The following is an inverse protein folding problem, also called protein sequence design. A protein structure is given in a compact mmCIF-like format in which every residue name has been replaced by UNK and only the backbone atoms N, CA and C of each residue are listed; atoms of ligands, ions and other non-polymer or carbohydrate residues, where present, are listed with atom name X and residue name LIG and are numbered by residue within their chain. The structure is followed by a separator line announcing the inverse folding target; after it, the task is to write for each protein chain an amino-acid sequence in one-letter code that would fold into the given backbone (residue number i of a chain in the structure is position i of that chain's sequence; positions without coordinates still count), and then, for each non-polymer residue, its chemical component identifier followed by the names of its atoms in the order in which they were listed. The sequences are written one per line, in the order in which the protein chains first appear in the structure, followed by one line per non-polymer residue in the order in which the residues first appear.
data_IF_038863203127
#
_entry.id   IF_038863203127
#
_cell.length_a   1.000
_cell.length_b   1.000
_cell.length_c   1.000
_cell.angle_alpha   90.00
_cell.angle_beta   90.00
_cell.angle_gamma   90.00
#
_symmetry.space_group_name_H-M   'P 1'
#
loop_
_entity.id
_entity.type
_entity.pdbx_description
1 polymer ?
#
# COMPACT_ATOMS: atom_id res chain seq x y z
N UNK A 1 -10.07 6.65 -9.68
CA UNK A 1 -9.70 5.09 -9.59
C UNK A 1 -8.57 5.38 -9.03
N UNK A 2 -7.68 5.62 -9.25
CA UNK A 2 -6.30 5.23 -8.58
C UNK A 2 -6.74 5.86 -6.82
N UNK A 3 -6.72 6.94 -6.62
CA UNK A 3 -6.99 6.87 -4.68
C UNK A 3 -8.50 6.43 -4.37
N UNK A 4 -9.15 5.76 -4.88
CA UNK A 4 -9.70 4.07 -4.32
C UNK A 4 -9.30 3.02 -4.19
N UNK A 5 -8.76 2.60 -5.31
CA UNK A 5 -7.66 1.28 -4.92
C UNK A 5 -6.58 1.62 -4.36
N UNK A 6 -6.01 2.99 -4.40
CA UNK A 6 -5.28 3.03 -2.97
C UNK A 6 -5.23 2.54 -1.61
N UNK A 7 -7.00 3.52 -1.64
CA UNK A 7 -7.04 3.60 -0.40
C UNK A 7 -7.59 2.24 0.10
N UNK A 8 -8.11 1.84 -0.54
CA UNK A 8 -8.14 0.15 -0.49
C UNK A 8 -6.86 -0.62 0.08
N UNK A 9 -5.81 -0.38 -0.87
CA UNK A 9 -4.44 -1.58 -0.59
C UNK A 9 -4.09 -0.86 0.79
N UNK A 10 -4.16 0.92 1.12
CA UNK A 10 -3.87 1.15 2.88
C UNK A 10 -4.32 0.72 3.75
N UNK A 11 -5.66 0.66 3.02
CA UNK A 11 -6.42 -1.04 4.33
C UNK A 11 -6.56 -2.10 4.21
N UNK A 12 -5.58 -2.82 3.76
CA UNK A 12 -5.77 -4.26 3.10
C UNK A 12 -4.92 -5.08 4.73
N UNK A 13 -4.33 -3.92 5.33
CA UNK A 13 -3.60 -4.81 6.72
C UNK A 13 -5.07 -4.97 7.63
N UNK A 14 -5.85 -4.13 7.40
CA UNK A 14 -6.73 -4.24 8.81
C UNK A 14 -7.92 -5.03 8.44
N UNK A 15 -8.03 -5.06 6.64
CA UNK A 15 -9.17 -6.10 6.33
C UNK A 15 -8.83 -7.16 6.24
N UNK A 16 -7.52 -7.49 6.21
CA UNK A 16 -6.75 -9.23 6.32
C UNK A 16 -7.06 -9.62 8.06
N UNK A 17 -6.64 -8.64 9.35
CA UNK A 17 -7.37 -9.45 10.01
C UNK A 17 -8.74 -9.94 10.54
N UNK A 18 -9.51 -9.07 9.53
CA UNK A 18 -10.90 -9.65 9.45
C UNK A 18 -10.71 -11.20 8.94
N UNK A 19 -10.53 -10.83 7.71
CA UNK A 19 -10.52 -11.75 6.80
C UNK A 19 -9.94 -13.00 6.79
N UNK A 20 -8.75 -13.21 7.32
CA UNK A 20 -7.98 -14.36 7.89
C UNK A 20 -7.66 -14.13 9.14
N UNK A 21 -8.62 -14.13 10.05
CA UNK A 21 -9.36 -14.33 11.45
C UNK A 21 -8.40 -15.55 11.94
N UNK A 22 -8.93 -16.69 11.58
CA UNK A 22 -8.97 -18.19 11.87
C UNK A 22 -7.34 -18.08 11.66
N UNK A 23 -7.09 -17.69 10.28
CA UNK A 23 -5.56 -18.02 11.01
C UNK A 23 -4.62 -17.11 11.29
N UNK A 24 -4.72 -16.08 11.54
CA UNK A 24 -3.77 -14.94 11.88
C UNK A 24 -4.00 -15.12 13.66
N UNK A 25 -5.25 -15.41 13.92
CA UNK A 25 -5.34 -15.07 15.74
C UNK A 25 -5.47 -16.81 16.49
N UNK A 26 -4.98 -16.27 17.36
CA UNK A 26 -5.48 -17.52 18.38
C UNK A 26 -5.57 -16.82 19.64
N UNK A 27 -6.07 -17.74 20.46
CA UNK A 27 -6.61 -17.99 21.82
C UNK A 27 -5.23 -17.73 22.63
N UNK A 28 -4.90 -17.37 23.68
CA UNK A 28 -3.64 -17.88 24.16
C UNK A 28 -4.12 -18.50 25.46
N UNK A 29 -3.45 -19.76 25.10
CA UNK A 29 -3.22 -20.94 26.14
C UNK A 29 -2.07 -21.60 26.69
N UNK A 30 -1.92 -20.64 27.88
CA UNK A 30 -0.58 -21.26 28.71
C UNK A 30 0.46 -20.87 28.39
N UNK A 31 0.92 -22.15 28.43
CA UNK A 31 2.49 -22.16 27.75
C UNK A 31 2.84 -22.34 26.50
N UNK A 32 3.52 -21.51 25.97
CA UNK A 32 3.45 -22.38 24.32
C UNK A 32 4.47 -23.41 23.97
N UNK A 33 3.86 -24.06 23.23
CA UNK A 33 5.07 -24.98 22.16
C UNK A 33 6.16 -24.53 22.23
N UNK A 34 6.88 -25.87 22.32
CA UNK A 34 9.04 -24.69 21.59
C UNK A 34 8.51 -25.05 20.28
N UNK A 35 9.45 -23.92 19.10
CA UNK A 35 9.63 -23.71 18.06
C UNK A 35 9.55 -24.71 17.41
N UNK A 36 10.78 -25.95 17.80
CA UNK A 36 10.63 -27.30 17.23
C UNK A 36 9.65 -27.97 16.91
N UNK A 37 8.61 -28.08 17.88
CA UNK A 37 7.53 -29.05 17.40
C UNK A 37 6.53 -28.16 16.64
N UNK A 38 6.30 -26.53 16.36
CA UNK A 38 5.85 -26.05 15.60
C UNK A 38 6.46 -26.36 14.16
N UNK A 39 7.74 -26.32 14.42
CA UNK A 39 8.39 -26.64 12.67
C UNK A 39 7.89 -28.07 12.77
N UNK A 40 8.18 -29.39 13.42
CA UNK A 40 7.37 -30.26 13.38
C UNK A 40 5.99 -30.45 12.48
N UNK A 41 5.57 -29.83 13.42
CA UNK A 41 3.83 -30.09 13.24
C UNK A 41 3.42 -29.51 11.05
N UNK A 42 4.31 -28.24 11.16
CA UNK A 42 4.22 -27.64 9.66
C UNK A 42 4.77 -28.74 8.68
N UNK A 43 6.13 -29.28 9.02
CA UNK A 43 6.47 -29.72 7.96
C UNK A 43 5.68 -31.66 8.17
N UNK A 44 4.89 -31.78 8.82
CA UNK A 44 4.06 -32.94 9.13
C UNK A 44 2.93 -32.93 7.96
N UNK A 45 2.26 -31.35 7.55
CA UNK A 45 1.07 -31.03 6.83
C UNK A 45 1.76 -30.76 5.41
N UNK A 46 2.90 -30.60 5.49
CA UNK A 46 3.73 -30.50 3.61
C UNK A 46 4.63 -30.75 3.44
N UNK A 47 4.53 -32.34 3.76
CA UNK A 47 6.03 -33.28 3.69
C UNK A 47 6.46 -33.30 1.97
N UNK A 48 7.36 -32.94 2.52
CA UNK A 48 8.72 -32.77 1.00
C UNK A 48 8.55 -31.44 0.17
N UNK A 49 7.91 -29.79 1.07
CA UNK A 49 8.48 -28.77 0.84
C UNK A 49 9.92 -28.15 1.27
N UNK A 50 10.18 -27.64 0.92
CA UNK A 50 11.39 -27.15 1.57
C UNK A 50 10.81 -25.90 2.26
N UNK A 51 11.61 -25.92 3.67
CA UNK A 51 11.32 -25.04 4.64
C UNK A 51 12.41 -23.93 4.44
N UNK A 52 11.77 -22.32 3.92
CA UNK A 52 12.62 -21.24 3.94
C UNK A 52 12.84 -20.23 5.19
N UNK A 53 12.09 -20.33 5.58
CA UNK A 53 11.88 -19.47 6.80
C UNK A 53 10.67 -19.42 7.93
N UNK A 54 10.90 -19.22 9.21
CA UNK A 54 9.83 -18.97 10.30
C UNK A 54 10.06 -17.81 10.66
N UNK A 55 8.37 -17.57 11.11
CA UNK A 55 8.46 -16.37 12.11
C UNK A 55 7.46 -16.39 13.48
N UNK A 56 8.01 -16.20 14.11
CA UNK A 56 7.50 -16.49 15.53
C UNK A 56 6.37 -15.52 15.25
N UNK A 57 5.19 -15.99 16.11
CA UNK A 57 4.17 -15.29 17.05
C UNK A 57 4.38 -13.58 17.77
N UNK A 58 4.27 -12.54 16.80
CA UNK A 58 4.63 -11.40 17.90
C UNK A 58 4.13 -11.02 19.02
N UNK A 59 2.93 -11.36 19.06
CA UNK A 59 2.07 -11.41 20.16
C UNK A 59 1.26 -12.30 21.02
N UNK A 60 1.00 -12.80 21.60
CA UNK A 60 0.70 -14.00 22.37
C UNK A 60 -1.03 -14.14 21.74
N UNK A 61 -1.50 -13.69 20.99
CA UNK A 61 -2.56 -13.45 20.41
C UNK A 61 -2.45 -13.69 18.45
N UNK A 62 -1.31 -14.08 18.20
CA UNK A 62 -0.86 -14.33 16.89
C UNK A 62 -0.60 -15.44 16.83
N UNK A 63 -0.77 -16.56 15.85
CA UNK A 63 -0.21 -17.30 14.98
C UNK A 63 1.36 -17.21 14.78
N UNK A 64 2.05 -18.42 14.99
CA UNK A 64 3.47 -18.61 13.68
C UNK A 64 3.52 -18.68 12.56
N UNK A 65 3.89 -18.16 11.91
CA UNK A 65 4.49 -18.82 10.25
C UNK A 65 5.21 -18.89 9.73
N UNK A 66 5.43 -20.40 9.34
CA UNK A 66 6.19 -20.98 8.52
C UNK A 66 6.13 -20.73 6.95
N UNK A 67 7.58 -20.57 6.67
CA UNK A 67 7.24 -20.56 4.87
C UNK A 67 7.84 -21.48 3.85
N UNK A 68 7.21 -22.22 3.37
CA UNK A 68 7.74 -23.53 2.18
C UNK A 68 7.95 -22.89 0.88
N UNK A 69 8.89 -22.88 0.11
CA UNK A 69 8.99 -23.32 -1.08
C UNK A 69 8.22 -24.47 -1.81
N UNK A 70 7.24 -23.91 -2.75
CA UNK A 70 6.06 -24.71 -2.94
C UNK A 70 6.50 -24.42 -4.47
N UNK A 71 6.87 -25.34 -5.30
CA UNK A 71 7.08 -25.91 -6.87
C UNK A 71 5.79 -25.64 -7.93
N UNK A 72 4.38 -25.73 -6.50
CA UNK A 72 2.89 -25.49 -7.52
C UNK A 72 2.44 -23.98 -7.34
N UNK A 73 3.77 -23.03 -6.62
CA UNK A 73 2.80 -21.93 -6.76
C UNK A 73 3.93 -21.02 -7.91
N UNK A 74 3.48 -20.24 -7.99
CA UNK A 74 4.14 -18.90 -8.53
C UNK A 74 5.84 -18.97 -8.10
N UNK A 75 6.63 -19.20 -8.64
CA UNK A 75 7.87 -18.36 -8.45
C UNK A 75 8.41 -17.33 -7.24
N UNK A 76 7.57 -16.32 -7.34
CA UNK A 76 7.84 -14.90 -6.39
C UNK A 76 6.90 -15.78 -5.17
N UNK A 77 6.00 -16.74 -4.92
CA UNK A 77 5.33 -16.64 -4.00
C UNK A 77 5.59 -18.19 -3.19
N UNK A 78 5.47 -18.03 -1.67
CA UNK A 78 5.46 -18.62 -0.32
C UNK A 78 4.95 -19.64 0.16
N UNK A 79 4.35 -20.67 0.61
CA UNK A 79 3.86 -20.95 0.95
C UNK A 79 3.51 -20.69 2.80
N UNK A 80 2.86 -19.63 3.22
CA UNK A 80 3.14 -19.42 4.55
C UNK A 80 1.80 -20.37 5.45
N UNK A 81 2.47 -21.40 6.25
CA UNK A 81 1.48 -22.14 7.02
C UNK A 81 1.37 -21.73 8.69
N UNK A 82 0.15 -21.51 8.38
CA UNK A 82 -0.11 -20.78 10.14
C UNK A 82 -0.10 -21.98 11.55
N UNK A 83 0.45 -21.83 12.15
CA UNK A 83 0.63 -22.65 13.02
C UNK A 83 0.51 -22.02 14.77
N UNK A 84 -0.99 -22.84 15.37
CA UNK A 84 -1.04 -22.50 16.70
C UNK A 84 0.18 -22.40 17.75
N UNK A 85 0.84 -21.46 18.38
CA UNK A 85 2.01 -21.41 19.10
C UNK A 85 1.94 -22.14 20.35
N UNK A 86 0.32 -22.06 20.92
CA UNK A 86 0.56 -23.25 22.07
C UNK A 86 -0.46 -24.37 21.33
N UNK A 87 -1.18 -25.17 20.96
CA UNK A 87 -1.30 -26.04 20.66
C UNK A 87 -0.09 -26.73 19.47
N UNK A 88 0.32 -26.47 19.14
CA UNK A 88 1.58 -26.85 18.03
C UNK A 88 -0.04 -27.30 16.51
N UNK A 89 -0.79 -26.67 16.67
CA UNK A 89 -2.00 -27.68 15.54
C UNK A 89 -1.47 -26.03 14.33
N UNK A 90 -1.80 -26.78 13.29
CA UNK A 90 -1.62 -26.22 12.01
C UNK A 90 -3.11 -25.16 11.59
N UNK A 91 -3.00 -24.23 11.83
CA UNK A 91 -4.46 -23.42 12.03
C UNK A 91 -5.07 -23.56 9.83
N UNK A 92 -4.09 -23.24 9.24
CA UNK A 92 -4.45 -23.18 7.69
C UNK A 92 -2.96 -22.72 6.76
N UNK A 93 -3.29 -21.96 5.88
CA UNK A 93 -2.09 -22.06 4.62
C UNK A 93 -2.20 -21.33 3.95
N UNK A 94 -1.27 -20.07 3.65
CA UNK A 94 -1.92 -19.43 2.15
C UNK A 94 -0.83 -19.05 1.27
N UNK A 95 -0.35 -18.80 0.41
CA UNK A 95 0.04 -17.90 -0.61
C UNK A 95 0.61 -16.49 -0.18
N UNK A 96 1.82 -16.14 -0.50
CA UNK A 96 2.32 -15.19 0.36
C UNK A 96 3.67 -14.34 -0.81
N UNK A 97 3.52 -13.67 -1.17
CA UNK A 97 4.38 -12.46 -1.55
C UNK A 97 5.07 -11.93 -0.49
N UNK A 98 6.37 -12.49 0.04
CA UNK A 98 7.37 -11.48 0.87
C UNK A 98 6.23 -11.28 2.08
N UNK A 99 5.75 -12.28 2.58
CA UNK A 99 4.42 -12.38 3.79
C UNK A 99 3.40 -11.32 3.42
N UNK A 100 3.26 -10.78 2.42
CA UNK A 100 2.08 -10.11 2.04
C UNK A 100 0.86 -11.25 1.82
N UNK A 101 0.07 -11.38 2.14
CA UNK A 101 -1.29 -12.21 2.41
C UNK A 101 -1.59 -12.14 0.75
N UNK A 102 -2.74 -12.90 0.49
CA UNK A 102 -3.06 -12.99 -1.05
C UNK A 102 -4.11 -11.46 -1.17
N UNK A 103 -4.70 -11.08 -0.22
CA UNK A 103 -5.56 -10.08 -0.24
C UNK A 103 -5.05 -8.89 -0.45
N UNK A 104 -3.82 -8.36 0.27
CA UNK A 104 -2.69 -7.29 -0.31
C UNK A 104 -2.31 -7.31 -1.50
N UNK A 105 -1.91 -8.54 -1.21
CA UNK A 105 -1.02 -8.85 -2.50
C UNK A 105 -1.74 -7.98 -4.17
N UNK A 106 -3.17 -8.74 -4.05
CA UNK A 106 -4.92 -8.47 -5.20
C UNK A 106 -4.91 -7.03 -5.25
N UNK A 107 -5.11 -6.31 -3.74
CA UNK A 107 -5.18 -5.03 -3.78
C UNK A 107 -3.94 -3.92 -4.28
N UNK A 108 -2.77 -4.46 -4.24
CA UNK A 108 -1.85 -3.97 -4.46
C UNK A 108 -1.88 -4.12 -6.18
N UNK A 109 -2.09 -5.37 -6.77
CA UNK A 109 -2.40 -5.43 -8.37
C UNK A 109 -3.53 -4.71 -8.89
N UNK A 110 -3.80 -4.67 -8.46
CA UNK A 110 -5.44 -3.79 -8.09
C UNK A 110 -4.93 -1.91 -8.45
N UNK A 111 -4.30 -1.51 -7.27
CA UNK A 111 -3.88 -0.32 -7.25
C UNK A 111 -2.87 -0.17 -8.63
N UNK A 112 -1.76 -0.97 -8.45
CA UNK A 112 -0.62 -0.45 -9.19
C UNK A 112 -0.93 -0.71 -10.62
N UNK A 113 -1.56 -1.91 -11.06
CA UNK A 113 -2.26 -1.75 -13.15
C UNK A 113 -3.63 -2.69 -13.10
N UNK A 114 -4.43 -2.25 -12.02
CA UNK A 114 -5.88 -2.67 -11.63
C UNK A 114 -6.15 -4.20 -12.13
N UNK A 115 -5.08 -5.10 -12.17
CA UNK A 115 -5.49 -6.49 -12.43
C UNK A 115 -5.42 -6.66 -13.73
N UNK A 116 -5.23 -6.26 -14.99
CA UNK A 116 -5.48 -5.84 -15.90
C UNK A 116 -3.95 -6.10 -16.68
N UNK A 117 -3.00 -6.68 -16.05
CA UNK A 117 -1.63 -6.87 -16.87
C UNK A 117 -1.40 -5.15 -17.43
N UNK A 118 -0.37 -5.59 -18.86
CA UNK A 118 0.14 -4.13 -19.09
C UNK A 118 -0.94 -2.79 -19.44
N UNK A 119 -2.06 -3.10 -19.73
CA UNK A 119 -2.90 -1.85 -20.03
C UNK A 119 -3.52 -1.02 -18.96
N UNK A 120 -2.81 -1.68 -17.99
CA UNK A 120 -3.34 -1.17 -16.60
C UNK A 120 -2.07 -0.78 -16.10
N UNK A 121 -1.26 -1.21 -15.94
CA UNK A 121 0.05 -0.15 -15.80
C UNK A 121 0.01 0.86 -16.51
N UNK A 122 0.10 0.02 -17.94
CA UNK A 122 0.16 1.96 -18.61
C UNK A 122 -0.77 3.13 -18.32
N UNK A 123 -2.47 3.00 -18.23
CA UNK A 123 -2.82 3.39 -17.61
C UNK A 123 -2.60 4.03 -16.44
N UNK A 124 -2.17 3.26 -15.13
CA UNK A 124 -1.88 3.59 -13.39
C UNK A 124 -0.46 4.36 -13.97
N UNK A 125 0.47 4.02 -14.81
CA UNK A 125 2.04 4.88 -14.85
C UNK A 125 1.60 6.63 -15.34
N UNK A 126 0.51 6.39 -16.04
CA UNK A 126 -0.05 7.63 -17.06
C UNK A 126 -0.60 8.32 -15.91
N UNK A 127 -1.38 7.93 -15.06
CA UNK A 127 -2.32 8.43 -14.15
C UNK A 127 -0.92 9.34 -13.14
N UNK A 128 -0.37 8.63 -12.37
CA UNK A 128 1.14 8.93 -11.51
C UNK A 128 1.99 9.98 -12.13
N UNK A 129 1.95 9.96 -13.43
CA UNK A 129 2.97 10.78 -13.85
C UNK A 129 2.60 12.17 -14.42
N UNK A 130 1.08 12.34 -14.33
CA UNK A 130 0.79 13.38 -14.48
C UNK A 130 0.10 14.26 -13.53
N UNK A 131 -0.01 13.23 -12.20
CA UNK A 131 -0.48 13.79 -10.72
C UNK A 131 -0.09 15.47 -10.80
N UNK A 132 1.47 15.61 -11.08
CA UNK A 132 2.42 16.63 -10.20
C UNK A 132 1.83 18.01 -11.25
N UNK A 133 1.55 17.58 -12.53
CA UNK A 133 1.12 18.57 -13.59
C UNK A 133 -0.58 18.80 -13.53
N UNK A 134 -1.58 18.05 -13.20
CA UNK A 134 -3.05 18.41 -12.64
C UNK A 134 -2.88 19.35 -11.33
N UNK A 135 -1.99 18.97 -10.55
CA UNK A 135 -1.98 19.69 -8.92
C UNK A 135 -0.98 21.12 -9.42
N UNK A 136 -0.44 21.26 -9.87
CA UNK A 136 0.41 22.41 -9.95
C UNK A 136 -0.75 23.39 -11.02
N UNK A 137 -1.46 22.77 -11.73
CA UNK A 137 -2.24 23.36 -12.63
C UNK A 137 -3.33 23.85 -11.75
N UNK A 138 -4.13 23.24 -10.79
CA UNK A 138 -4.68 23.59 -9.47
C UNK A 138 -4.29 24.59 -8.59
N UNK A 139 -2.79 24.18 -8.22
CA UNK A 139 -2.83 25.91 -7.54
C UNK A 139 -2.35 26.85 -8.40
N UNK A 140 -2.38 26.96 -9.77
CA UNK A 140 -1.85 28.16 -10.40
C UNK A 140 -3.19 29.09 -10.58
N UNK A 141 -4.32 28.00 -10.66
CA UNK A 141 -5.85 28.53 -11.02
C UNK A 141 -6.08 28.68 -9.57
N UNK A 142 -5.81 28.45 -8.42
CA UNK A 142 -6.06 28.60 -7.15
C UNK A 142 -5.03 30.15 -6.62
N UNK A 143 -4.24 30.49 -7.13
CA UNK A 143 -3.62 31.74 -7.19
C UNK A 143 -3.99 32.82 -8.09
N UNK A 144 -4.82 32.62 -9.22
CA UNK A 144 -5.05 33.40 -10.02
C UNK A 144 -6.29 33.68 -9.60
N UNK A 145 -7.16 33.06 -9.04
CA UNK A 145 -8.37 33.12 -8.02
C UNK A 145 -8.18 34.40 -7.17
N UNK A 146 -7.47 34.35 -5.81
CA UNK A 146 -6.69 34.78 -4.92
C UNK A 146 -6.09 36.17 -5.18
N UNK A 147 -5.25 36.40 -6.53
CA UNK A 147 -4.99 37.66 -6.85
C UNK A 147 -5.88 38.34 -7.22
N UNK A 148 -7.42 38.01 -8.42
CA UNK A 148 -8.48 38.25 -8.41
C UNK A 148 -9.43 38.85 -7.37
N UNK A 149 -9.31 38.06 -5.65
CA UNK A 149 -10.08 38.43 -5.19
C UNK A 149 -9.43 39.54 -4.23
N UNK A 150 -8.29 39.50 -4.19
CA UNK A 150 -7.50 41.20 -3.73
C UNK A 150 -7.50 42.03 -4.40
N UNK A 151 -7.86 42.23 -6.00
CA UNK A 151 -7.57 43.21 -6.66
C UNK A 151 -9.35 43.56 -6.23
N UNK A 152 -10.08 43.10 -6.06
CA UNK A 152 -11.55 43.56 -6.03
C UNK A 152 -11.69 43.80 -4.00
N UNK A 153 -10.74 44.00 -3.57
CA UNK A 153 -10.52 44.13 -1.94
C UNK A 153 -11.33 43.48 -0.89
N UNK A 154 -10.91 42.19 -1.68
CA UNK A 154 -11.66 40.48 -0.78
C UNK A 154 -10.39 40.17 0.02
N UNK A 155 -10.60 39.74 1.15
CA UNK A 155 -9.73 38.99 2.01
C UNK A 155 -9.27 37.72 0.68
N UNK A 156 -8.08 37.82 0.64
CA UNK A 156 -7.58 36.43 -0.36
C UNK A 156 -6.85 35.45 1.05
N UNK A 157 -7.11 34.33 1.08
CA UNK A 157 -7.03 33.39 1.94
C UNK A 157 -6.42 32.04 1.23
N UNK A 158 -4.97 32.12 0.65
CA UNK A 158 -4.65 31.43 0.04
C UNK A 158 -4.18 29.78 0.59
N UNK A 159 -3.98 29.47 2.08
CA UNK A 159 -3.51 28.51 2.76
C UNK A 159 -4.68 28.44 3.44
N UNK A 160 -5.14 28.96 4.39
CA UNK A 160 -6.37 29.14 5.73
C UNK A 160 -7.64 28.88 4.83
N UNK A 161 -8.46 28.24 5.93
CA UNK A 161 -9.62 28.13 5.72
C UNK A 161 -10.70 29.34 5.90
N UNK A 162 -11.41 30.09 5.14
CA UNK A 162 -12.86 30.57 5.91
C UNK A 162 -13.85 29.79 5.98
N UNK A 163 -13.72 30.10 7.76
CA UNK A 163 -14.82 29.78 8.30
C UNK A 163 -16.15 29.73 8.13
N UNK A 164 -16.40 31.36 7.81
CA UNK A 164 -17.66 32.02 7.72
C UNK A 164 -18.30 31.79 6.25
N UNK A 165 -17.31 31.46 5.24
CA UNK A 165 -18.23 31.35 3.98
C UNK A 165 -19.29 30.23 3.99
N UNK A 166 -20.35 30.01 3.67
CA UNK A 166 -21.25 29.47 3.13
C UNK A 166 -21.52 28.85 1.47
N UNK A 167 -22.15 27.91 1.39
CA UNK A 167 -22.10 27.17 -0.01
C UNK A 167 -21.02 27.06 -0.94
N UNK A 168 -21.28 27.06 -2.02
CA UNK A 168 -20.33 27.22 -2.90
C UNK A 168 -19.01 27.90 -2.68
N UNK A 169 -18.62 28.40 -2.17
CA UNK A 169 -17.45 29.77 -1.59
C UNK A 169 -17.20 28.82 -0.53
N UNK A 170 -17.45 28.15 0.22
CA UNK A 170 -17.05 27.23 1.51
C UNK A 170 -16.30 26.22 0.90
N UNK A 171 -16.57 25.39 0.00
CA UNK A 171 -16.48 24.11 -0.76
C UNK A 171 -15.21 24.33 -1.62
N UNK A 172 -15.04 25.57 -2.21
CA UNK A 172 -13.91 25.76 -3.00
C UNK A 172 -12.72 26.41 -2.07
N UNK A 173 -12.88 26.85 -0.75
CA UNK A 173 -12.07 27.18 0.23
C UNK A 173 -11.50 26.05 0.42
N UNK A 174 -12.46 25.43 1.17
CA UNK A 174 -12.00 24.12 1.80
C UNK A 174 -11.05 23.17 0.78
N UNK A 175 -11.63 23.12 -0.24
CA UNK A 175 -10.70 22.48 -1.38
C UNK A 175 -9.60 23.24 -1.96
N UNK A 176 -9.21 24.18 -1.83
CA UNK A 176 -8.26 25.43 -2.28
C UNK A 176 -6.98 24.78 -1.02
N UNK A 177 -7.93 25.33 0.32
CA UNK A 177 -6.69 25.16 1.17
C UNK A 177 -6.01 23.92 1.51
N UNK A 178 -6.86 22.88 1.81
CA UNK A 178 -6.66 21.61 1.88
C UNK A 178 -5.75 20.93 0.74
N UNK A 179 -6.10 21.05 -0.48
CA UNK A 179 -5.40 21.34 -1.79
C UNK A 179 -4.00 21.82 -1.49
N UNK A 180 -3.62 22.97 -1.06
CA UNK A 180 -1.87 23.95 -0.91
C UNK A 180 -1.55 22.79 0.12
N UNK A 181 -1.98 22.49 1.16
CA UNK A 181 -1.54 21.20 1.90
C UNK A 181 -1.17 20.04 1.63
N UNK A 182 -1.73 19.25 1.05
CA UNK A 182 -2.10 18.11 0.37
C UNK A 182 -0.76 18.09 -0.79
N UNK A 183 -0.94 19.41 -1.62
CA UNK A 183 -0.18 19.87 -2.39
C UNK A 183 1.45 19.21 -2.61
N UNK A 184 2.16 19.71 -1.60
CA UNK A 184 3.36 19.44 -0.97
C UNK A 184 3.98 17.78 -0.66
N UNK A 185 2.50 17.05 -0.26
CA UNK A 185 2.84 15.99 -0.15
C UNK A 185 2.54 14.97 -1.89
N UNK A 186 2.00 15.30 -2.57
CA UNK A 186 1.68 15.15 -3.49
C UNK A 186 3.02 15.30 -4.76
N UNK A 187 3.89 16.43 -4.83
CA UNK A 187 4.84 16.72 -4.95
C UNK A 187 5.62 15.77 -5.05
N UNK A 188 5.94 15.80 -3.28
CA UNK A 188 6.95 15.19 -2.83
C UNK A 188 6.96 13.38 -3.05
N UNK A 189 5.85 12.71 -3.25
CA UNK A 189 4.85 11.67 -3.71
C UNK A 189 5.29 11.50 -5.63
N UNK A 190 4.75 12.57 -6.04
CA UNK A 190 5.26 12.38 -7.39
C UNK A 190 6.70 12.52 -7.81
N UNK A 191 7.72 13.32 -7.30
CA UNK A 191 9.08 13.25 -7.46
C UNK A 191 9.68 12.02 -7.17
N UNK A 192 9.09 11.06 -5.89
CA UNK A 192 9.66 9.71 -5.35
C UNK A 192 9.19 8.52 -6.29
N UNK A 193 8.09 8.34 -6.71
CA UNK A 193 7.51 8.19 -7.61
C UNK A 193 7.97 7.79 -8.58
N UNK A 194 8.51 8.71 -9.32
CA UNK A 194 8.99 8.85 -10.88
C UNK A 194 10.11 8.17 -10.83
N UNK A 195 10.87 8.19 -9.48
CA UNK A 195 11.71 7.23 -9.20
C UNK A 195 11.58 5.58 -9.89
N UNK A 196 10.65 5.25 -9.05
CA UNK A 196 10.41 3.86 -8.99
C UNK A 196 9.25 3.61 -10.57
N UNK A 197 9.11 3.92 -11.58
CA UNK A 197 8.23 3.52 -12.65
C UNK A 197 9.04 3.08 -13.41
N UNK A 198 9.22 2.40 -14.13
CA UNK A 198 9.29 1.26 -15.53
C UNK A 198 10.28 2.85 -16.54
N UNK A 199 8.81 3.10 -17.01
CA UNK A 199 9.13 4.31 -17.97
C UNK A 199 9.76 5.30 -17.49
N UNK A 200 9.66 6.30 -16.67
CA UNK A 200 9.99 7.06 -15.92
C UNK A 200 10.87 6.99 -15.01
N UNK A 201 11.70 5.84 -14.31
CA UNK A 201 12.74 5.75 -13.68
C UNK A 201 13.56 5.02 -15.14
N UNK A 202 13.16 4.60 -16.14
CA UNK A 202 14.46 4.18 -16.84
C UNK A 202 14.84 5.41 -17.32
N UNK A 203 14.01 6.42 -18.07
CA UNK A 203 14.69 7.92 -18.55
C UNK A 203 15.64 8.92 -17.35
N UNK A 204 14.71 8.54 -15.85
CA UNK A 204 15.92 9.27 -14.92
C UNK A 204 17.12 8.25 -14.92
N UNK A 205 17.36 6.89 -14.62
CA UNK A 205 18.91 6.06 -14.93
C UNK A 205 19.41 6.30 -16.42
N UNK A 206 18.58 6.94 -17.26
CA UNK A 206 19.81 7.46 -18.74
C UNK A 206 20.28 8.30 -18.06
N UNK A 207 19.68 9.00 -17.80
CA UNK A 207 20.16 10.75 -17.12
C UNK A 207 21.49 10.70 -16.42
N UNK A 208 20.97 9.76 -15.38
CA UNK A 208 21.34 9.37 -14.50
C UNK A 208 23.27 9.15 -14.81
N UNK A 209 23.48 8.17 -15.43
CA UNK A 209 24.36 7.37 -16.18
C UNK A 209 24.97 8.52 -17.29
N UNK A 210 24.24 9.23 -17.64
CA UNK A 210 25.06 10.23 -18.84
C UNK A 210 25.66 11.44 -18.43
N UNK A 211 25.35 11.19 -16.79
CA UNK A 211 25.80 12.67 -15.65
C UNK A 211 26.83 11.60 -14.86
N UNK A 212 27.03 10.65 -15.33
CA UNK A 212 28.28 9.87 -14.47
C UNK A 212 28.56 10.17 -13.08
N UNK A 213 26.54 9.92 -12.64
CA UNK A 213 26.47 10.07 -10.57
C UNK A 213 25.92 8.78 -10.43
#
# INVERSE_FOLDING_TARGET
VAAVTGGLYALAPTLERFVYRDVLTVEPAGATASLREQVAAAHAAFPGLAMTAVRPSASADESTRLYFADPGLDEKLLRAVFVDPYSARVLGDEPTWLGYLPLSTWLDGLHRHLNLGEPGRIYSELAASWLWVVALGGLSLWLVRAAGDRRRGRRARVVTVDRIATGRARTLNWHGAVGVWVLAGLLFLSATGITWSTYAGAHVADIRSALHW
#
